data_IF_751339687892
#
_entry.id   IF_751339687892
#
_cell.length_a   1.000
_cell.length_b   1.000
_cell.length_c   1.000
_cell.angle_alpha   90.00
_cell.angle_beta   90.00
_cell.angle_gamma   90.00
#
_symmetry.space_group_name_H-M   'P 1'
#
loop_
_entity.id
_entity.type
_entity.pdbx_description
1 polymer ?
#
# COMPACT_ATOMS: atom_id res chain seq x y z
N UNK A 1 8.48 -1.53 -23.41
CA UNK A 1 9.13 -0.96 -22.96
C UNK A 1 10.84 -1.01 -22.99
N UNK A 2 11.17 0.10 -23.58
CA UNK A 2 12.85 0.06 -23.73
C UNK A 2 13.58 0.03 -22.13
N UNK A 3 14.63 -0.39 -22.17
CA UNK A 3 15.43 -1.10 -21.45
C UNK A 3 16.05 0.93 -20.37
N UNK A 4 16.00 1.69 -20.85
CA UNK A 4 15.98 2.75 -20.09
C UNK A 4 14.63 3.37 -19.32
N UNK A 5 13.54 2.89 -19.70
CA UNK A 5 12.35 3.32 -19.21
C UNK A 5 12.11 2.58 -18.06
N UNK A 6 12.48 1.40 -18.62
CA UNK A 6 12.40 0.02 -17.33
C UNK A 6 13.31 0.30 -15.82
N UNK A 7 14.54 0.78 -15.92
CA UNK A 7 15.54 1.39 -15.34
C UNK A 7 14.71 2.41 -14.21
N UNK A 8 14.37 3.47 -14.99
CA UNK A 8 13.47 4.65 -14.75
C UNK A 8 12.35 4.05 -13.49
N UNK A 9 11.62 3.07 -14.13
CA UNK A 9 10.70 2.65 -12.92
C UNK A 9 11.24 1.95 -11.94
N UNK A 10 11.85 1.20 -12.32
CA UNK A 10 12.56 0.36 -10.89
C UNK A 10 13.47 1.38 -10.68
N UNK A 11 13.93 2.28 -10.44
CA UNK A 11 14.65 3.43 -9.54
C UNK A 11 13.78 3.90 -8.72
N UNK A 12 12.47 4.46 -8.80
CA UNK A 12 10.94 5.07 -8.68
C UNK A 12 10.82 4.09 -7.16
N UNK A 13 10.54 3.14 -7.49
CA UNK A 13 10.29 2.28 -6.58
C UNK A 13 11.64 1.74 -5.81
N UNK A 14 12.37 2.05 -5.79
CA UNK A 14 13.62 1.63 -5.43
C UNK A 14 14.26 0.46 -5.10
N UNK A 15 14.53 0.05 -6.97
CA UNK A 15 14.84 -1.08 -7.43
C UNK A 15 15.82 -1.35 -8.20
N UNK A 16 16.21 -0.20 -8.33
CA UNK A 16 17.75 -0.10 -9.10
C UNK A 16 18.22 -1.11 -9.48
N UNK A 17 19.07 -1.31 -7.98
CA UNK A 17 19.87 -2.00 -7.45
C UNK A 17 19.48 -4.02 -7.95
N UNK A 18 18.10 -4.17 -8.19
CA UNK A 18 17.70 -5.41 -8.25
C UNK A 18 17.09 -5.87 -9.58
N UNK A 19 17.36 -5.22 -10.75
CA UNK A 19 17.08 -5.11 -11.80
C UNK A 19 17.57 -6.71 -12.35
N UNK A 20 18.66 -7.26 -12.38
CA UNK A 20 19.20 -8.63 -12.97
C UNK A 20 18.57 -9.92 -11.95
N UNK A 21 17.97 -8.94 -10.60
CA UNK A 21 17.51 -10.28 -9.90
C UNK A 21 15.94 -10.81 -10.30
N UNK A 22 16.17 -12.55 -10.35
CA UNK A 22 14.51 -13.01 -10.59
C UNK A 22 13.61 -12.94 -9.53
N UNK A 23 12.66 -13.12 -9.08
CA UNK A 23 11.51 -12.09 -8.19
C UNK A 23 12.00 -13.38 -6.80
N UNK A 24 12.31 -14.44 -7.08
CA UNK A 24 12.91 -15.54 -5.88
C UNK A 24 14.22 -14.91 -5.24
N UNK A 25 14.69 -14.21 -5.64
CA UNK A 25 16.02 -13.42 -5.05
C UNK A 25 15.51 -12.33 -4.70
N UNK A 26 14.51 -11.54 -4.55
CA UNK A 26 14.22 -10.40 -4.21
C UNK A 26 13.72 -10.80 -2.84
N UNK A 27 14.08 -9.45 -1.82
CA UNK A 27 13.80 -9.48 -0.61
C UNK A 27 12.21 -9.45 -0.20
N UNK A 28 11.55 -9.76 0.64
CA UNK A 28 10.03 -9.61 0.93
C UNK A 28 9.47 -8.32 1.00
N UNK A 29 10.71 -7.29 0.81
CA UNK A 29 10.10 -5.73 0.87
C UNK A 29 10.24 -5.19 -1.06
N UNK A 30 11.15 -6.07 -1.07
CA UNK A 30 11.68 -5.67 -2.27
C UNK A 30 10.34 -6.31 -3.33
N UNK A 31 9.92 -7.30 -2.91
CA UNK A 31 8.87 -8.29 -3.32
C UNK A 31 7.46 -7.60 -3.81
N UNK A 32 7.42 -7.10 -2.24
CA UNK A 32 5.93 -5.88 -2.22
C UNK A 32 5.83 -4.88 -2.90
N UNK A 33 7.50 -4.31 -3.01
CA UNK A 33 7.40 -2.94 -4.28
C UNK A 33 7.31 -3.23 -5.63
N UNK A 34 7.82 -4.46 -6.10
CA UNK A 34 7.88 -4.92 -6.99
C UNK A 34 6.29 -5.23 -7.23
N UNK A 35 5.35 -5.58 -6.50
CA UNK A 35 4.03 -5.99 -6.75
C UNK A 35 3.27 -4.88 -6.99
N UNK A 36 3.60 -3.33 -6.35
CA UNK A 36 2.85 -2.73 -7.00
C UNK A 36 3.65 -1.86 -7.85
N UNK A 37 4.50 -1.86 -8.60
CA UNK A 37 5.19 -1.50 -9.54
C UNK A 37 4.30 -2.16 -11.01
N UNK A 38 4.02 -3.72 -10.45
CA UNK A 38 3.60 -4.09 -11.75
C UNK A 38 2.43 -3.73 -12.10
N UNK A 39 1.37 -3.55 -11.33
CA UNK A 39 0.48 -3.14 -10.92
C UNK A 39 0.14 -1.56 -12.01
N UNK A 40 0.99 -0.56 -11.35
CA UNK A 40 1.19 0.75 -12.33
C UNK A 40 1.23 0.12 -13.56
N UNK A 41 2.21 -0.72 -14.04
CA UNK A 41 2.56 -1.07 -15.63
C UNK A 41 1.27 -1.98 -16.45
N UNK A 42 0.45 -2.40 -14.97
CA UNK A 42 -0.54 -3.11 -16.21
C UNK A 42 -1.32 -1.65 -16.60
N UNK A 43 -1.08 -0.23 -16.21
CA UNK A 43 -2.27 0.45 -16.39
C UNK A 43 -3.10 0.92 -15.12
N UNK A 44 -3.30 0.34 -14.21
CA UNK A 44 -3.78 0.60 -12.84
C UNK A 44 -3.74 1.89 -12.40
N UNK A 45 -4.86 2.61 -12.16
CA UNK A 45 -5.26 3.87 -12.22
C UNK A 45 -5.69 4.45 -10.34
N UNK A 46 -6.41 2.71 -10.11
CA UNK A 46 -7.20 2.75 -9.04
C UNK A 46 -6.36 1.72 -7.97
N UNK A 47 -6.03 1.38 -6.88
CA UNK A 47 -5.71 0.43 -6.24
C UNK A 47 -6.47 0.38 -5.05
N UNK A 48 -7.01 -0.85 -4.80
CA UNK A 48 -8.21 -1.17 -3.75
C UNK A 48 -7.64 -2.03 -2.79
N UNK A 49 -7.04 -1.62 -1.43
CA UNK A 49 -6.44 -2.42 -0.89
C UNK A 49 -7.09 -3.18 0.45
N UNK A 50 -7.02 -4.58 0.41
CA UNK A 50 -7.94 -4.94 1.90
C UNK A 50 -6.43 -5.65 2.61
N UNK A 51 -6.99 -5.07 4.01
CA UNK A 51 -5.92 -4.85 4.96
C UNK A 51 -4.94 -5.33 4.27
N UNK A 52 -4.09 -4.55 3.63
CA UNK A 52 -2.62 -5.09 3.22
C UNK A 52 -1.73 -5.41 4.03
N UNK A 53 -1.40 -4.81 5.25
CA UNK A 53 -0.23 -5.29 5.91
C UNK A 53 -0.53 -6.13 6.80
N UNK A 54 -2.16 -6.73 6.80
CA UNK A 54 -1.75 -8.38 7.45
C UNK A 54 -0.85 -8.89 7.10
N UNK A 55 -0.21 -9.67 7.88
CA UNK A 55 1.05 -10.43 7.58
C UNK A 55 1.86 -10.47 7.32
N UNK A 56 2.20 -9.21 7.22
CA UNK A 56 3.66 -8.68 6.28
C UNK A 56 4.20 -8.53 7.82
N UNK A 57 5.99 -9.09 7.89
CA UNK A 57 6.95 -8.41 8.80
C UNK A 57 7.32 -6.83 8.72
N UNK A 58 7.25 -5.87 9.61
CA UNK A 58 7.62 -4.97 9.73
C UNK A 58 8.43 -3.87 8.51
N UNK A 59 9.74 -4.44 8.26
CA UNK A 59 10.30 -4.52 6.91
C UNK A 59 9.02 -4.29 5.57
N UNK A 60 8.68 -5.59 5.24
CA UNK A 60 7.78 -5.37 4.12
C UNK A 60 6.71 -4.74 4.30
N UNK A 61 6.07 -3.99 5.12
CA UNK A 61 4.89 -3.23 5.38
C UNK A 61 5.67 -1.72 5.23
N UNK A 62 6.83 -1.52 6.19
CA UNK A 62 7.22 -0.13 5.39
C UNK A 62 7.60 0.24 3.64
N UNK A 63 8.18 -1.31 3.12
CA UNK A 63 8.53 -1.28 1.85
C UNK A 63 7.26 -0.76 1.11
N UNK A 64 5.87 -1.66 1.67
CA UNK A 64 4.65 -1.59 0.62
C UNK A 64 4.59 -0.24 0.65
N UNK A 65 4.26 0.41 1.97
CA UNK A 65 3.74 1.53 2.22
C UNK A 65 4.59 2.78 1.50
N UNK A 66 6.10 2.20 1.34
CA UNK A 66 6.65 3.74 0.32
C UNK A 66 6.62 3.71 -1.02
N UNK A 67 5.81 2.49 -1.54
CA UNK A 67 5.60 1.80 -2.64
C UNK A 67 4.30 2.25 -2.93
N UNK A 68 3.85 2.21 -2.33
CA UNK A 68 2.04 3.15 -2.06
C UNK A 68 2.39 4.81 -2.83
N UNK A 69 3.35 5.30 -1.82
CA UNK A 69 4.00 6.65 -1.85
C UNK A 69 4.20 7.14 -3.35
N UNK A 70 4.83 6.20 -4.40
CA UNK A 70 5.27 6.03 -5.54
C UNK A 70 4.77 5.72 -6.41
N UNK A 71 3.38 5.14 -6.09
CA UNK A 71 2.12 4.98 -6.92
C UNK A 71 1.62 6.38 -7.71
N UNK A 72 1.77 6.08 -9.10
CA UNK A 72 0.98 7.10 -10.09
C UNK A 72 -0.48 6.86 -9.72
N UNK A 73 -0.79 7.50 -9.17
CA UNK A 73 -2.85 6.95 -9.44
C UNK A 73 -3.52 7.30 -7.70
N UNK A 74 -4.49 6.77 -7.46
CA UNK A 74 -5.47 6.79 -6.61
C UNK A 74 -5.42 5.25 -5.49
N UNK A 75 -5.06 5.41 -4.26
CA UNK A 75 -4.93 4.29 -2.88
C UNK A 75 -6.19 4.61 -2.42
N UNK A 76 -6.95 3.21 -2.30
CA UNK A 76 -7.77 3.29 -1.21
C UNK A 76 -7.64 1.85 -0.60
N UNK A 77 -7.60 2.03 1.08
CA UNK A 77 -7.23 0.72 1.38
C UNK A 77 -8.18 0.51 2.65
N UNK A 78 -8.69 -0.36 3.44
CA UNK A 78 -9.30 -0.92 4.35
C UNK A 78 -8.55 -1.45 5.27
N UNK A 79 -8.32 -0.45 6.39
CA UNK A 79 -7.33 -1.26 7.10
C UNK A 79 -7.89 -0.99 8.76
N UNK A 80 -7.38 -1.94 9.39
CA UNK A 80 -7.13 -1.50 10.59
C UNK A 80 -6.22 -1.24 11.50
N UNK A 81 -4.74 -0.82 10.85
CA UNK A 81 -3.19 -0.97 11.54
C UNK A 81 -3.61 1.15 11.22
N UNK A 82 -3.44 0.94 12.73
CA UNK A 82 -3.08 2.90 12.79
C UNK A 82 -1.66 3.52 12.18
N UNK A 83 -0.75 2.42 12.46
CA UNK A 83 0.51 2.92 11.78
C UNK A 83 0.33 3.62 9.93
N UNK A 84 -0.11 2.43 9.83
CA UNK A 84 -0.45 1.85 8.16
C UNK A 84 -1.25 3.16 7.75
N UNK A 85 -2.18 3.59 8.39
CA UNK A 85 -3.80 4.21 8.40
C UNK A 85 -2.48 6.05 7.82
N UNK A 86 -2.01 6.29 8.67
CA UNK A 86 -1.15 7.46 9.11
C UNK A 86 -0.41 8.18 7.99
N UNK A 87 -0.01 7.31 6.42
CA UNK A 87 0.32 7.91 5.39
C UNK A 87 -0.64 7.79 4.56
N UNK A 88 -2.44 7.75 5.26
CA UNK A 88 -3.10 8.71 4.18
C UNK A 88 -3.60 9.72 4.14
N UNK A 89 -3.66 10.75 3.27
CA UNK A 89 -4.33 12.14 3.26
C UNK A 89 -5.72 12.43 3.57
N UNK A 90 -6.80 11.09 2.99
CA UNK A 90 -8.73 11.21 3.35
C UNK A 90 -8.68 10.35 4.18
N UNK A 91 -9.66 10.06 5.16
CA UNK A 91 -10.07 8.78 5.91
C UNK A 91 -11.77 8.93 5.09
N UNK A 92 -12.48 7.85 5.12
CA UNK A 92 -13.58 7.46 5.09
C UNK A 92 -14.50 6.41 6.37
N UNK A 93 -15.24 6.83 6.72
CA UNK A 93 -15.47 6.53 8.21
C UNK A 93 -16.94 5.37 7.91
N UNK A 94 -16.54 4.44 8.41
CA UNK A 94 -18.37 3.54 8.27
C UNK A 94 -18.85 3.54 9.73
N UNK A 95 -20.08 4.53 10.44
CA UNK A 95 -20.61 5.17 11.05
C UNK A 95 -21.45 3.57 11.41
N UNK A 96 -21.78 2.81 12.55
CA UNK A 96 -22.81 2.18 13.33
C UNK A 96 -23.95 2.16 12.73
N UNK A 97 -24.42 3.59 12.41
CA UNK A 97 -25.65 3.90 11.45
C UNK A 97 -26.08 3.44 9.94
N UNK A 98 -24.83 2.87 9.26
CA UNK A 98 -24.69 2.66 7.72
C UNK A 98 -24.20 4.00 7.03
N UNK A 99 -23.64 5.01 7.90
CA UNK A 99 -23.86 6.00 7.03
C UNK A 99 -21.85 5.96 6.60
N UNK A 100 -21.50 6.66 5.58
CA UNK A 100 -20.22 6.90 5.39
C UNK A 100 -19.65 8.31 5.39
N UNK A 101 -18.86 8.88 6.52
CA UNK A 101 -18.26 10.37 6.37
C UNK A 101 -16.87 10.03 6.06
N UNK A 102 -16.60 11.18 5.30
CA UNK A 102 -15.11 11.34 5.27
C UNK A 102 -14.65 12.65 6.68
N UNK A 103 -13.47 12.39 7.22
CA UNK A 103 -13.10 12.59 8.66
C UNK A 103 -11.56 13.15 7.80
N UNK A 104 -10.94 14.60 8.51
CA UNK A 104 -9.31 14.87 8.08
C UNK A 104 -8.67 13.22 9.13
N UNK A 105 -8.82 12.76 10.12
CA UNK A 105 -7.74 12.31 10.60
C UNK A 105 -8.79 10.61 10.69
N UNK A 106 -8.21 10.13 10.85
CA UNK A 106 -8.55 8.33 11.05
C UNK A 106 -9.23 8.28 12.39
N UNK A 107 -10.60 7.77 12.16
CA UNK A 107 -11.26 7.68 13.44
C UNK A 107 -11.12 6.18 14.13
N UNK A 108 -11.47 5.66 15.00
CA UNK A 108 -11.08 4.60 15.54
C UNK A 108 -11.90 4.36 16.95
N UNK A 109 -12.80 3.40 16.47
CA UNK A 109 -13.96 3.17 17.64
C UNK A 109 -13.89 1.53 18.59
N UNK A 110 -13.06 1.89 19.61
CA UNK A 110 -12.07 0.72 20.50
C UNK A 110 -13.62 0.12 20.98
N UNK A 111 -15.13 0.48 21.21
CA UNK A 111 -15.70 0.13 21.77
C UNK A 111 -16.36 -0.93 20.76
N UNK A 112 -16.57 -0.53 19.45
CA UNK A 112 -17.15 -1.51 18.44
C UNK A 112 -16.03 -2.59 18.37
N UNK A 113 -14.77 -2.23 17.99
CA UNK A 113 -13.92 -3.52 18.00
C UNK A 113 -14.15 -4.54 19.32
N UNK A 114 -14.08 -4.10 20.38
CA UNK A 114 -14.29 -4.68 21.80
C UNK A 114 -15.70 -5.84 21.59
N UNK A 115 -16.59 -5.28 21.15
CA UNK A 115 -17.55 -5.88 20.65
C UNK A 115 -17.27 -7.06 19.59
N UNK A 116 -16.51 -7.08 18.86
CA UNK A 116 -16.34 -8.14 18.06
C UNK A 116 -15.51 -9.02 18.14
N UNK A 117 -15.26 -9.16 19.56
CA UNK A 117 -14.27 -10.33 20.19
C UNK A 117 -14.87 -10.90 20.83
#
# INVERSE_FOLDING_TARGET
MGREQAAKVLDRYGLAAAGERTYDQLSGGQQARFGILLLELSGATLLLLDEPTDNLDLHSAEALQDALESFEGTVVAVTHDRWFARTFDRFLVFTSQGRVVETPEAVWDEERVRRRR
#
